data_IF_693697654418
#
_entry.id   IF_693697654418
#
_cell.length_a   1.000
_cell.length_b   1.000
_cell.length_c   1.000
_cell.angle_alpha   90.00
_cell.angle_beta   90.00
_cell.angle_gamma   90.00
#
_symmetry.space_group_name_H-M   'P 1'
#
loop_
_entity.id
_entity.type
_entity.pdbx_description
1 polymer ?
#
# COMPACT_ATOMS: atom_id res chain seq x y z
N UNK A 1 25.76 -19.69 -55.15
CA UNK A 1 25.00 -18.55 -54.04
C UNK A 1 25.16 -19.30 -52.88
N UNK A 2 25.43 -19.53 -51.33
CA UNK A 2 25.08 -19.42 -50.87
C UNK A 2 25.08 -18.62 -49.25
N UNK A 3 23.84 -18.03 -48.65
CA UNK A 3 24.03 -16.92 -47.71
C UNK A 3 23.32 -17.88 -46.53
N UNK A 4 24.33 -18.00 -45.26
CA UNK A 4 24.22 -18.72 -44.42
C UNK A 4 24.56 -17.69 -43.28
N UNK A 5 23.36 -16.91 -42.97
CA UNK A 5 23.44 -15.90 -41.73
C UNK A 5 22.28 -16.25 -40.58
N UNK A 6 22.48 -17.27 -39.43
CA UNK A 6 21.87 -17.37 -38.66
C UNK A 6 21.64 -16.40 -37.48
N UNK A 7 20.51 -15.86 -37.71
CA UNK A 7 19.34 -15.12 -36.91
C UNK A 7 19.56 -15.43 -35.71
N UNK A 8 20.59 -14.92 -34.51
CA UNK A 8 20.44 -15.47 -32.89
C UNK A 8 19.53 -14.26 -32.37
N UNK A 9 18.35 -13.91 -32.36
CA UNK A 9 17.62 -13.24 -31.68
C UNK A 9 17.85 -13.72 -30.26
N UNK A 10 18.67 -13.25 -29.66
CA UNK A 10 18.91 -13.18 -28.12
C UNK A 10 17.88 -11.78 -27.14
N UNK A 11 16.81 -12.30 -27.53
CA UNK A 11 15.87 -11.21 -26.19
C UNK A 11 16.31 -11.78 -25.45
N UNK A 12 17.13 -10.24 -24.28
CA UNK A 12 17.26 -9.85 -23.09
C UNK A 12 16.05 -10.16 -22.45
N UNK A 13 15.79 -10.78 -21.35
CA UNK A 13 14.67 -10.93 -20.57
C UNK A 13 15.11 -9.96 -19.27
N UNK A 14 14.42 -9.00 -19.75
CA UNK A 14 14.14 -7.91 -18.50
C UNK A 14 13.49 -8.34 -17.67
N UNK A 15 13.78 -8.53 -16.62
CA UNK A 15 13.84 -8.81 -15.16
C UNK A 15 13.01 -7.88 -14.70
N UNK A 16 11.51 -7.58 -14.75
CA UNK A 16 10.53 -6.49 -14.52
C UNK A 16 10.61 -7.19 -12.76
N UNK A 17 11.40 -6.28 -11.92
CA UNK A 17 10.84 -6.74 -10.56
C UNK A 17 9.40 -7.13 -10.02
N UNK A 18 8.88 -7.94 -9.74
CA UNK A 18 7.70 -8.44 -9.26
C UNK A 18 7.20 -7.56 -7.96
N UNK A 19 5.92 -7.02 -8.31
CA UNK A 19 5.10 -6.03 -7.23
C UNK A 19 5.55 -6.04 -5.79
N UNK A 20 5.60 -5.49 -4.86
CA UNK A 20 5.82 -5.80 -3.57
C UNK A 20 4.70 -6.36 -3.11
N UNK A 21 5.09 -7.63 -2.26
CA UNK A 21 4.08 -8.37 -1.39
C UNK A 21 3.18 -7.57 -0.43
N UNK A 22 2.44 -6.68 -0.75
CA UNK A 22 1.75 -5.96 0.34
C UNK A 22 0.63 -6.31 0.95
N UNK A 23 -0.07 -6.76 2.00
CA UNK A 23 -0.77 -7.63 2.78
C UNK A 23 -1.80 -6.30 3.26
N UNK A 24 -3.32 -6.20 2.31
CA UNK A 24 -3.89 -5.51 2.65
C UNK A 24 -4.86 -5.35 3.80
N UNK A 25 -4.38 -4.88 4.88
CA UNK A 25 -5.26 -4.99 6.10
C UNK A 25 -6.85 -4.73 6.19
N UNK A 26 -7.39 -5.61 6.22
CA UNK A 26 -8.73 -5.09 5.71
C UNK A 26 -9.64 -4.81 7.17
N UNK A 27 -9.63 -4.19 7.76
CA UNK A 27 -9.88 -4.59 9.43
C UNK A 27 -9.63 -3.34 10.03
N UNK A 28 -9.31 -2.50 9.16
CA UNK A 28 -9.11 -0.52 9.57
C UNK A 28 -10.68 -0.61 9.04
N UNK A 29 -11.24 0.64 10.27
CA UNK A 29 -12.33 1.00 9.74
C UNK A 29 -12.17 2.19 8.96
N UNK A 30 -13.15 2.18 7.75
CA UNK A 30 -13.56 3.24 6.90
C UNK A 30 -14.02 4.85 7.25
N UNK A 31 -14.68 4.63 8.06
CA UNK A 31 -15.51 5.60 8.41
C UNK A 31 -15.09 5.91 10.08
N UNK A 32 -15.51 7.50 9.93
CA UNK A 32 -15.63 7.44 11.86
C UNK A 32 -16.77 6.95 13.04
N UNK A 33 -16.46 6.62 13.63
CA UNK A 33 -17.31 5.54 15.16
C UNK A 33 -18.38 6.62 15.66
N UNK A 34 -17.99 8.42 15.39
CA UNK A 34 -18.45 9.00 16.10
C UNK A 34 -19.53 9.63 15.03
N UNK A 35 -19.29 10.23 14.21
CA UNK A 35 -19.98 11.11 13.09
C UNK A 35 -19.83 10.33 11.82
N UNK A 36 -19.80 8.64 11.54
CA UNK A 36 -20.17 8.01 10.42
C UNK A 36 -19.26 8.43 8.73
N UNK A 37 -18.90 9.44 9.19
CA UNK A 37 -18.17 10.33 8.06
C UNK A 37 -16.52 9.19 7.70
N UNK A 38 -16.12 9.07 6.39
CA UNK A 38 -15.14 8.91 5.89
C UNK A 38 -13.42 9.19 6.45
N UNK A 39 -12.98 8.25 6.72
CA UNK A 39 -11.51 8.31 7.93
C UNK A 39 -10.56 8.67 6.44
N UNK A 40 -9.77 9.54 6.62
CA UNK A 40 -8.51 9.94 5.88
C UNK A 40 -7.52 9.48 6.95
N UNK A 41 -6.64 8.46 5.96
CA UNK A 41 -5.23 8.40 6.70
C UNK A 41 -3.98 9.44 6.67
N UNK A 42 -3.61 9.63 7.68
CA UNK A 42 -2.43 10.45 7.73
C UNK A 42 -1.13 10.30 7.70
N UNK A 43 -0.75 9.64 8.87
CA UNK A 43 0.45 8.99 8.96
C UNK A 43 0.53 7.43 10.02
N UNK A 44 1.58 7.24 9.91
CA UNK A 44 1.72 5.82 11.01
C UNK A 44 2.82 6.53 11.87
N UNK A 45 2.77 6.28 13.45
CA UNK A 45 3.62 6.29 14.48
C UNK A 45 3.81 5.08 15.20
N UNK A 46 4.56 5.55 15.64
CA UNK A 46 4.94 4.55 16.60
C UNK A 46 4.88 4.96 18.47
N UNK A 47 4.00 4.04 18.86
CA UNK A 47 3.62 4.85 20.48
C UNK A 47 3.69 3.37 21.19
N UNK A 48 4.80 3.94 22.27
CA UNK A 48 5.20 2.70 23.46
C UNK A 48 5.40 1.70 22.85
N UNK A 49 5.99 1.93 21.56
CA UNK A 49 6.16 0.32 20.85
C UNK A 49 4.78 -0.12 19.98
N UNK A 50 4.08 0.08 19.74
CA UNK A 50 3.10 -0.10 19.21
C UNK A 50 2.76 0.79 17.74
N UNK A 51 2.34 -0.01 16.56
CA UNK A 51 2.41 0.76 15.45
C UNK A 51 1.04 1.43 15.42
N UNK A 52 1.01 2.69 15.71
CA UNK A 52 -0.48 3.64 15.54
C UNK A 52 -0.93 4.27 14.40
N UNK A 53 -1.97 3.79 13.49
CA UNK A 53 -2.41 4.22 12.45
C UNK A 53 -3.27 5.84 13.00
N UNK A 54 -2.34 6.67 12.12
CA UNK A 54 -3.34 8.40 12.51
C UNK A 54 -4.23 8.15 11.57
N UNK A 55 -5.48 8.80 11.72
CA UNK A 55 -6.91 9.28 10.69
C UNK A 55 -7.05 10.40 10.91
N UNK A 56 -7.60 11.01 10.37
CA UNK A 56 -8.68 12.32 10.31
C UNK A 56 -9.80 11.89 9.85
N UNK A 57 -11.08 12.30 10.57
CA UNK A 57 -12.20 12.08 10.22
C UNK A 57 -12.58 13.58 9.41
N UNK A 58 -13.07 13.08 7.83
CA UNK A 58 -13.20 14.40 7.08
C UNK A 58 -14.85 15.06 7.96
N UNK A 59 -15.44 14.65 8.25
CA UNK A 59 -16.58 15.34 8.72
C UNK A 59 -16.37 15.84 10.16
N UNK A 60 -15.64 15.22 10.90
CA UNK A 60 -15.62 15.66 12.15
C UNK A 60 -14.15 16.15 12.65
N UNK A 61 -13.37 16.57 11.99
CA UNK A 61 -12.38 16.54 11.76
C UNK A 61 -11.03 16.47 13.20
N UNK A 62 -11.94 15.12 13.58
CA UNK A 62 -11.09 14.58 15.20
C UNK A 62 -9.97 13.52 14.55
N UNK A 63 -8.89 13.38 15.11
CA UNK A 63 -7.74 12.19 14.62
C UNK A 63 -8.76 11.29 15.66
N UNK A 64 -8.62 9.73 15.00
CA UNK A 64 -8.71 8.67 15.07
C UNK A 64 -7.37 7.52 15.37
N UNK A 65 -7.29 7.42 16.40
CA UNK A 65 -6.05 6.51 16.37
C UNK A 65 -6.21 5.20 16.17
N UNK A 66 -5.73 4.00 15.47
CA UNK A 66 -5.75 2.90 15.66
C UNK A 66 -4.59 1.70 15.48
N UNK A 67 -4.51 0.87 16.66
CA UNK A 67 -3.47 0.43 16.38
C UNK A 67 -3.96 -1.30 15.92
N UNK A 68 -2.94 -1.60 15.40
CA UNK A 68 -2.81 -3.19 14.50
C UNK A 68 -2.71 -4.08 15.98
N UNK A 69 -3.84 -5.17 16.31
CA UNK A 69 -3.81 -6.48 17.02
C UNK A 69 -3.10 -7.67 16.28
#
# INVERSE_FOLDING_TARGET
MLKSEDKISMQGSEISPAPPDYFIMSDQPDTCGYCGSRLEFIELKEIEGEKVFVNECLGCKRQILMVEK
#
